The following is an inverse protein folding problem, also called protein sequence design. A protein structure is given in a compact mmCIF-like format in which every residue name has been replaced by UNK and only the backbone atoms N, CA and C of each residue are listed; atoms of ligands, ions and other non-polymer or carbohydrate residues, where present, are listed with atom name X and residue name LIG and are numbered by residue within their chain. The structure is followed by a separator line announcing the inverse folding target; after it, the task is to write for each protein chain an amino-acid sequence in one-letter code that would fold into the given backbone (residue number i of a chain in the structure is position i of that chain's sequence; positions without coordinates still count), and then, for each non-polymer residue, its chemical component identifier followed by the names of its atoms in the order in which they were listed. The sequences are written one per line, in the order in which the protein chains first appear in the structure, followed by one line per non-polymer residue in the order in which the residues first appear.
data_IF_562253788586
#
_entry.id   IF_562253788586
#
_cell.length_a   1.000
_cell.length_b   1.000
_cell.length_c   1.000
_cell.angle_alpha   90.00
_cell.angle_beta   90.00
_cell.angle_gamma   90.00
#
_symmetry.space_group_name_H-M   'P 1'
#
loop_
_entity.id
_entity.type
_entity.pdbx_description
1 polymer ?
#
# COMPACT_ATOMS: atom_id res chain seq x y z
N UNK A 1 -2.83 7.59 -14.46
CA UNK A 1 -3.53 5.74 -13.87
C UNK A 1 -2.17 5.41 -14.13
N UNK A 2 -2.17 4.65 -12.75
CA UNK A 2 -0.64 4.42 -11.62
C UNK A 2 -1.21 2.55 -12.23
N UNK A 3 -0.03 2.21 -13.39
CA UNK A 3 0.50 0.97 -13.80
C UNK A 3 -0.55 -0.18 -12.63
N UNK A 4 -1.47 -1.34 -13.59
CA UNK A 4 -1.52 -2.27 -12.24
C UNK A 4 -0.32 -2.87 -11.39
N UNK A 5 0.71 -3.48 -11.84
CA UNK A 5 1.69 -3.66 -11.29
C UNK A 5 2.34 -2.87 -10.11
N UNK A 6 2.74 -1.63 -10.30
CA UNK A 6 2.67 -0.59 -9.49
C UNK A 6 1.60 -0.54 -8.34
N UNK A 7 0.56 -0.55 -8.92
CA UNK A 7 -0.37 -0.10 -7.31
C UNK A 7 -0.34 -2.03 -6.61
N UNK A 8 0.17 -2.88 -7.82
CA UNK A 8 -0.22 -4.27 -7.10
C UNK A 8 1.03 -4.21 -5.62
N UNK A 9 2.51 -4.08 -6.27
CA UNK A 9 3.49 -3.68 -5.38
C UNK A 9 3.14 -2.61 -3.71
N UNK A 10 2.77 -1.88 -3.98
CA UNK A 10 2.29 -0.15 -2.76
C UNK A 10 1.36 -1.24 -1.67
N UNK A 11 0.14 -1.77 -2.65
CA UNK A 11 -1.25 -2.65 -2.11
C UNK A 11 -0.48 -3.33 -1.42
N UNK A 12 0.58 -4.48 -1.84
CA UNK A 12 0.85 -5.55 -0.97
C UNK A 12 1.91 -5.03 -0.11
N UNK A 13 2.59 -4.38 0.35
CA UNK A 13 2.57 -3.75 1.42
C UNK A 13 1.75 -3.46 2.34
N UNK A 14 0.44 -2.08 2.18
CA UNK A 14 -0.60 -2.23 3.03
C UNK A 14 -1.56 -2.52 3.38
N UNK A 15 -1.17 -4.41 2.97
CA UNK A 15 -1.91 -5.33 3.15
C UNK A 15 -1.34 -6.41 4.41
N UNK A 16 -0.44 -5.92 4.71
CA UNK A 16 1.21 -6.88 5.07
C UNK A 16 0.40 -7.01 6.53
N UNK A 17 0.34 -8.34 6.72
CA UNK A 17 -0.26 -8.85 7.94
C UNK A 17 0.07 -10.48 8.03
N UNK A 18 0.05 -10.86 9.75
CA UNK A 18 0.70 -12.49 10.14
C UNK A 18 0.06 -13.85 8.14
N UNK A 19 -0.85 -13.38 7.99
CA UNK A 19 -1.43 -14.05 7.00
C UNK A 19 -1.75 -13.80 5.39
N UNK A 20 -0.48 -12.77 5.13
CA UNK A 20 -0.74 -12.20 4.03
C UNK A 20 0.73 -12.61 3.07
N UNK A 21 0.63 -12.07 1.82
CA UNK A 21 1.95 -12.93 1.35
C UNK A 21 3.44 -12.04 1.23
N UNK A 22 2.96 -10.74 2.28
CA UNK A 22 4.24 -9.61 2.64
C UNK A 22 3.79 -9.57 3.83
N UNK A 23 5.02 -10.10 5.08
CA UNK A 23 5.37 -9.58 6.27
C UNK A 23 5.77 -7.86 6.83
N UNK A 24 4.95 -7.73 7.38
CA UNK A 24 6.09 -6.22 8.04
C UNK A 24 6.66 -6.79 9.74
N UNK A 25 7.97 -6.24 9.53
CA UNK A 25 8.57 -6.29 10.85
C UNK A 25 8.30 -4.68 11.22
N UNK A 26 7.58 -4.22 12.47
CA UNK A 26 7.55 -3.29 13.14
C UNK A 26 9.09 -3.44 14.19
N UNK A 27 9.58 -3.68 14.06
CA UNK A 27 11.06 -3.16 15.09
C UNK A 27 12.11 -3.02 13.96
N UNK A 28 12.19 -3.42 12.56
CA UNK A 28 12.97 -2.97 11.58
C UNK A 28 13.05 -2.26 10.86
N UNK A 29 11.13 -2.13 10.65
CA UNK A 29 10.49 -1.35 10.06
C UNK A 29 10.23 -1.92 8.21
N UNK A 30 11.38 -3.25 8.19
CA UNK A 30 11.19 -4.35 6.50
C UNK A 30 9.79 -5.09 6.28
N UNK A 31 9.62 -4.70 4.79
CA UNK A 31 8.99 -5.45 3.97
C UNK A 31 9.20 -6.82 3.77
N UNK A 32 8.81 -7.72 4.17
CA UNK A 32 9.63 -9.15 3.06
C UNK A 32 8.79 -10.11 2.62
N UNK A 33 8.83 -10.65 1.27
CA UNK A 33 8.03 -11.19 0.39
C UNK A 33 8.61 -11.26 -1.12
N UNK A 34 7.54 -12.08 -1.92
CA UNK A 34 8.05 -11.83 -3.22
C UNK A 34 7.41 -10.71 -4.49
N UNK A 35 7.85 -10.15 -4.61
CA UNK A 35 7.89 -8.93 -5.33
C UNK A 35 8.25 -8.60 -6.70
N UNK A 36 7.80 -8.42 -7.56
CA UNK A 36 8.21 -8.07 -8.99
C UNK A 36 9.48 -7.63 -9.21
N UNK A 37 11.02 -7.97 -9.25
CA UNK A 37 12.21 -7.25 -9.06
C UNK A 37 12.17 -6.32 -10.06
N UNK A 38 11.24 -5.92 -11.14
CA UNK A 38 11.69 -4.83 -12.43
C UNK A 38 10.98 -3.59 -11.63
N UNK A 39 9.94 -3.59 -11.03
CA UNK A 39 9.32 -2.75 -10.07
C UNK A 39 10.11 -2.39 -9.55
N UNK A 40 10.21 -2.93 -8.28
CA UNK A 40 11.39 -3.22 -7.21
C UNK A 40 12.05 -2.32 -7.51
N UNK A 41 13.26 -2.65 -8.24
CA UNK A 41 14.35 -1.82 -8.93
C UNK A 41 13.93 -0.51 -9.52
N UNK A 42 12.87 -0.10 -9.95
CA UNK A 42 12.40 1.35 -10.36
C UNK A 42 12.34 2.03 -8.95
N UNK A 43 11.39 1.39 -8.33
CA UNK A 43 11.03 2.78 -7.40
C UNK A 43 12.07 2.64 -6.18
N UNK A 44 13.42 1.61 -6.11
CA UNK A 44 14.78 2.23 -5.59
C UNK A 44 15.53 3.00 -6.23
N UNK A 45 15.06 3.11 -7.54
CA UNK A 45 16.35 4.27 -8.56
C UNK A 45 15.32 5.82 -8.40
N UNK A 46 14.22 5.39 -8.28
CA UNK A 46 13.56 6.67 -7.67
C UNK A 46 13.69 6.99 -6.05
N UNK A 47 14.27 6.26 -5.12
CA UNK A 47 14.33 6.78 -4.22
C UNK A 47 13.59 6.60 -2.85
N UNK A 48 11.74 5.93 -3.73
CA UNK A 48 10.65 5.24 -2.58
C UNK A 48 10.80 4.31 -1.85
N UNK A 49 11.98 2.63 -2.65
CA UNK A 49 12.34 2.05 -1.96
C UNK A 49 13.59 1.90 -1.52
N UNK A 50 14.14 1.15 -0.33
CA UNK A 50 15.55 0.98 0.00
C UNK A 50 15.75 -0.94 -0.06
N UNK A 51 16.76 -1.98 -0.87
CA UNK A 51 17.21 -2.74 -0.38
C UNK A 51 17.21 -3.11 0.22
N UNK A 52 17.15 -4.01 1.49
CA UNK A 52 17.91 -4.69 2.52
C UNK A 52 18.58 -5.88 2.16
N UNK A 53 17.93 -7.28 1.26
CA UNK A 53 18.34 -8.39 1.12
C UNK A 53 17.41 -8.53 -0.49
N UNK A 54 18.44 -9.11 -0.97
CA UNK A 54 17.10 -9.86 -2.47
C UNK A 54 18.13 -11.09 -3.22
N UNK A 55 18.39 -11.80 -1.75
CA UNK A 55 19.11 -13.08 -2.38
C UNK A 55 18.20 -14.16 -3.36
N UNK A 56 18.62 -15.55 -2.82
CA UNK A 56 17.72 -16.89 -3.41
C UNK A 56 16.46 -16.90 -2.48
N UNK A 57 15.70 -15.88 -1.77
CA UNK A 57 14.75 -15.75 -0.88
C UNK A 57 13.57 -14.95 -1.24
N UNK A 58 12.60 -14.49 -0.10
CA UNK A 58 12.12 -13.53 -0.48
C UNK A 58 12.90 -12.27 0.08
N UNK A 59 12.57 -11.41 -0.85
CA UNK A 59 12.86 -9.37 -0.93
C UNK A 59 12.62 -8.99 0.01
N UNK A 60 13.76 -8.18 0.82
CA UNK A 60 13.49 -7.55 1.90
C UNK A 60 13.64 -5.94 1.56
N UNK A 61 13.03 -5.07 2.05
CA UNK A 61 12.77 -3.37 1.69
C UNK A 61 12.35 -2.46 2.60
N UNK A 62 12.71 -1.40 2.68
CA UNK A 62 12.20 -0.22 3.28
C UNK A 62 11.34 0.76 2.67
N UNK A 63 10.35 0.82 3.10
CA UNK A 63 9.16 2.07 2.20
C UNK A 63 9.94 3.72 3.02
N UNK A 64 10.61 4.59 1.91
CA UNK A 64 11.11 5.82 2.09
C UNK A 64 9.83 6.59 3.03
N UNK A 65 9.89 7.82 3.66
CA UNK A 65 9.42 8.21 4.53
C UNK A 65 7.76 7.28 4.56
N UNK A 66 7.85 6.18 5.17
CA UNK A 66 6.41 5.80 5.55
C UNK A 66 5.33 6.05 5.99
N UNK A 67 5.52 7.36 7.44
CA UNK A 67 4.67 7.73 7.50
C UNK A 67 3.71 8.81 6.71
N UNK A 68 4.52 9.26 6.02
CA UNK A 68 4.07 10.46 5.02
C UNK A 68 3.48 9.30 3.90
N UNK A 69 3.79 7.98 3.29
CA UNK A 69 3.27 7.17 2.58
C UNK A 69 1.76 7.20 3.11
N UNK A 70 1.52 6.38 4.47
CA UNK A 70 0.94 5.45 5.14
C UNK A 70 -0.16 6.89 4.90
N UNK A 71 0.12 7.50 5.62
CA UNK A 71 -1.39 8.94 5.63
C UNK A 71 -1.86 9.46 4.55
N UNK A 72 -1.00 9.80 3.37
CA UNK A 72 -1.56 9.99 2.38
C UNK A 72 -2.11 8.68 2.02
N UNK A 73 -1.69 7.43 1.67
CA UNK A 73 -2.80 6.32 1.21
C UNK A 73 -4.03 6.24 1.83
N UNK A 74 -3.80 6.47 2.98
CA UNK A 74 -5.04 6.19 4.03
C UNK A 74 -5.94 7.67 3.66
N UNK A 75 -5.33 8.95 3.51
CA UNK A 75 -6.40 9.67 2.94
C UNK A 75 -6.83 9.30 1.29
N UNK A 76 -6.20 8.79 0.47
CA UNK A 76 -6.58 8.53 -0.73
C UNK A 76 -8.16 7.71 -0.91
N UNK A 77 -7.65 6.40 0.42
CA UNK A 77 -8.83 5.82 0.44
C UNK A 77 -9.98 6.22 0.76
N UNK A 78 -10.04 7.25 2.04
CA UNK A 78 -10.83 8.24 2.47
C UNK A 78 -11.59 8.96 1.45
N UNK A 79 -10.97 9.97 1.24
CA UNK A 79 -11.46 10.47 -0.21
C UNK A 79 -12.15 9.95 -1.32
N UNK A 80 -11.75 8.75 -1.92
CA UNK A 80 -12.37 7.77 -2.76
C UNK A 80 -13.63 7.50 -2.48
N UNK A 81 -14.33 7.01 -0.69
CA UNK A 81 -15.13 6.69 -0.20
C UNK A 81 -15.89 7.55 -0.08
N UNK A 82 -15.35 8.91 0.52
CA UNK A 82 -16.72 9.71 0.43
C UNK A 82 -17.05 10.52 -0.78
N UNK A 83 -16.58 10.04 -2.47
CA UNK A 83 -17.10 10.25 -3.69
C UNK A 83 -16.55 11.32 -3.95
N UNK A 84 -15.39 11.87 -3.22
CA UNK A 84 -14.19 13.22 -3.75
C UNK A 84 -13.64 12.33 -5.24
N UNK A 85 -12.58 13.42 -5.59
CA UNK A 85 -11.95 13.15 -6.99
C UNK A 85 -11.20 13.32 -6.69
N UNK A 86 -9.82 12.77 -7.35
CA UNK A 86 -8.30 12.52 -7.45
C UNK A 86 -7.55 14.12 -7.22
N UNK A 87 -7.80 14.96 -7.42
CA UNK A 87 -6.70 16.19 -7.36
C UNK A 87 -7.36 16.85 -5.95
N UNK A 88 -7.43 16.01 -4.67
CA UNK A 88 -7.06 16.17 -3.41
C UNK A 88 -5.38 15.26 -3.36
N UNK A 89 -5.05 14.92 -4.26
CA UNK A 89 -3.76 14.18 -4.27
C UNK A 89 -2.20 15.51 -4.10
N UNK A 90 -3.01 16.73 -4.85
CA UNK A 90 -1.99 17.80 -4.96
C UNK A 90 -2.21 18.43 -3.49
N UNK A 91 -2.27 18.21 -2.17
CA UNK A 91 -2.50 18.68 -0.49
C UNK A 91 -2.09 17.79 0.02
N UNK A 92 -1.25 16.79 -0.69
CA UNK A 92 -0.76 15.27 0.02
C UNK A 92 0.69 15.19 0.58
N UNK A 93 1.55 14.98 1.28
CA UNK A 93 2.68 14.86 1.41
C UNK A 93 3.32 14.07 0.45
N UNK A 94 2.48 12.96 -0.24
CA UNK A 94 2.99 11.79 -0.80
C UNK A 94 1.88 12.20 -1.99
N UNK A 95 1.87 12.94 -2.83
CA UNK A 95 0.81 12.62 -4.18
C UNK A 95 0.59 11.26 -4.48
N UNK A 96 1.84 10.47 -4.93
CA UNK A 96 1.18 9.01 -5.38
C UNK A 96 1.06 8.25 -4.48
N UNK A 97 1.56 7.96 -3.37
CA UNK A 97 0.91 6.90 -2.09
C UNK A 97 -0.86 7.43 -1.99
N UNK A 98 -1.56 8.62 -2.40
CA UNK A 98 -2.90 8.97 -2.30
C UNK A 98 -3.09 8.26 -3.66
N UNK A 99 -2.96 8.53 -4.51
CA UNK A 99 -3.32 8.17 -6.05
C UNK A 99 -3.05 6.43 -5.73
N UNK A 100 -2.44 5.85 -5.20
CA UNK A 100 -2.15 4.51 -5.03
C UNK A 100 -3.75 4.19 -3.87
N UNK A 101 -3.77 4.55 -3.30
CA UNK A 101 -4.76 4.44 -1.95
C UNK A 101 -6.37 4.76 -2.96
N UNK A 102 -6.31 5.55 -3.36
CA UNK A 102 -7.26 6.10 -3.97
C UNK A 102 -7.82 4.90 -5.20
N UNK A 103 -7.02 5.03 -6.07
CA UNK A 103 -7.39 3.78 -7.10
C UNK A 103 -7.96 2.60 -6.72
N UNK A 104 -6.94 1.82 -5.44
CA UNK A 104 -6.70 0.34 -4.67
C UNK A 104 -8.76 0.50 -3.99
N UNK A 105 -9.15 1.54 -3.75
CA UNK A 105 -10.58 1.70 -3.20
C UNK A 105 -11.71 1.27 -4.49
N UNK A 106 -11.23 2.25 -5.67
CA UNK A 106 -12.04 1.82 -6.09
C UNK A 106 -11.99 0.39 -7.20
N UNK A 107 -10.67 -0.20 -7.10
CA UNK A 107 -10.64 -1.92 -7.57
C UNK A 107 -11.30 -2.72 -6.86
N UNK A 108 -11.05 -2.44 -5.28
CA UNK A 108 -12.04 -3.28 -4.17
C UNK A 108 -13.40 -2.98 -4.20
N UNK A 109 -13.86 -1.69 -4.80
CA UNK A 109 -15.24 -1.57 -4.47
C UNK A 109 -16.14 -2.47 -5.79
N UNK A 110 -15.43 -2.07 -6.92
CA UNK A 110 -15.93 -3.21 -7.89
C UNK A 110 -16.07 -4.25 -7.78
N UNK A 111 -15.20 -5.22 -6.80
CA UNK A 111 -15.24 -6.81 -6.93
C UNK A 111 -17.02 -7.15 -6.32
N UNK A 112 -17.65 -7.86 -7.38
CA UNK A 112 -19.01 -8.35 -6.71
C UNK A 112 -19.12 -9.50 -5.64
N UNK A 113 -17.93 -9.82 -4.92
CA UNK A 113 -17.58 -10.35 -3.91
C UNK A 113 -16.68 -9.28 -2.83
N UNK A 114 -17.33 -9.12 -1.43
CA UNK A 114 -16.51 -8.81 -0.70
C UNK A 114 -15.33 -9.25 0.00
N UNK A 115 -14.68 -9.28 0.13
CA UNK A 115 -13.38 -10.53 0.90
C UNK A 115 -13.26 -10.23 2.28
N UNK A 116 -13.89 -11.33 3.12
CA UNK A 116 -14.80 -11.10 4.24
C UNK A 116 -13.38 -11.32 5.03
N UNK A 117 -13.43 -10.06 6.43
CA UNK A 117 -11.81 -10.18 6.56
C UNK A 117 -10.46 -9.50 5.79
N UNK A 118 -11.12 -9.12 5.10
CA UNK A 118 -10.07 -7.73 4.12
C UNK A 118 -9.86 -6.89 4.91
N UNK A 119 -7.92 -6.73 5.16
CA UNK A 119 -7.28 -6.22 5.74
C UNK A 119 -6.15 -5.50 5.10
N UNK A 120 -6.41 -4.48 5.02
CA UNK A 120 -5.50 -2.94 4.39
C UNK A 120 -5.68 -1.86 5.11
N UNK A 121 -4.32 -1.45 5.34
CA UNK A 121 -3.97 -0.01 5.95
C UNK A 121 -4.86 1.40 5.52
N UNK A 122 -5.57 1.78 5.86
CA UNK A 122 -6.64 3.00 5.67
C UNK A 122 -8.08 2.87 4.92
N UNK A 123 -8.27 1.40 4.87
CA UNK A 123 -9.53 0.57 4.90
C UNK A 123 -10.47 -0.06 6.60
N UNK A 124 -11.43 0.32 6.17
CA UNK A 124 -12.66 -0.39 7.86
C UNK A 124 -12.15 -2.00 7.97
N UNK A 125 -11.94 -1.80 8.95
CA UNK A 125 -11.97 -3.53 9.26
C UNK A 125 -12.95 -3.71 9.50
N UNK A 126 -13.93 -4.62 8.73
CA UNK A 126 -15.31 -5.37 8.98
C UNK A 126 -15.67 -5.97 10.16
N UNK A 127 -14.34 -6.38 11.08
CA UNK A 127 -14.59 -7.23 12.72
C UNK A 127 -14.96 -5.26 13.43
N UNK A 128 -14.19 -4.59 13.46
CA UNK A 128 -13.93 -3.89 14.60
C UNK A 128 -14.87 -2.28 14.18
N UNK A 129 -15.10 -2.16 12.78
CA UNK A 129 -15.59 -0.79 12.44
C UNK A 129 -14.93 0.52 12.29
N UNK A 130 -13.78 0.18 12.66
CA UNK A 130 -12.47 1.33 12.47
C UNK A 130 -11.84 1.11 11.19
N UNK A 131 -10.78 2.14 10.77
CA UNK A 131 -9.94 2.44 9.89
C UNK A 131 -8.78 1.45 10.32
N UNK A 132 -8.27 0.10 9.73
CA UNK A 132 -7.21 -0.45 10.13
C UNK A 132 -5.95 0.50 10.08
N UNK A 133 -4.79 0.26 10.42
CA UNK A 133 -3.29 1.11 10.74
C UNK A 133 -2.43 -0.11 11.14
N UNK A 134 -1.35 -0.06 10.42
CA UNK A 134 -0.11 -1.03 10.23
C UNK A 134 0.81 0.01 11.08
#
# INVERSE_FOLDING_TARGET
MISKKVRELFVSLMEASDDSPVSYDVETEQYSGFFNSAVVNKYIDLGALELVDGGNGPITILLNNRDDFLSSFAAGVREAANGADQSYADYNANPFAFSVGYEHFHQVAKKKRKIAGYVCHGFENDETGLTHQQ
#
